data_IF_407210492622
#
_entry.id   IF_407210492622
#
_cell.length_a   1.000
_cell.length_b   1.000
_cell.length_c   1.000
_cell.angle_alpha   90.00
_cell.angle_beta   90.00
_cell.angle_gamma   90.00
#
_symmetry.space_group_name_H-M   'P 1'
#
loop_
_entity.id
_entity.type
_entity.pdbx_description
1 polymer ?
#
# COMPACT_ATOMS: atom_id res chain seq x y z
N UNK A 1 54.40 6.22 50.43
CA UNK A 1 54.70 5.35 49.10
C UNK A 1 53.44 4.67 48.78
N UNK A 2 52.64 5.35 48.11
CA UNK A 2 51.48 5.28 47.30
C UNK A 2 50.85 6.22 46.24
N UNK A 3 51.43 6.01 44.66
CA UNK A 3 49.84 6.42 44.23
C UNK A 3 49.76 5.58 42.86
N UNK A 4 48.86 5.72 41.87
CA UNK A 4 48.55 4.84 40.90
C UNK A 4 47.97 3.65 41.04
N UNK A 5 46.94 3.22 40.23
CA UNK A 5 46.01 4.17 39.07
C UNK A 5 44.72 3.69 38.82
N UNK A 6 43.38 3.98 39.13
CA UNK A 6 42.41 3.96 38.55
C UNK A 6 42.24 3.86 36.90
N UNK A 7 42.21 3.37 36.21
CA UNK A 7 41.89 3.54 34.67
C UNK A 7 40.37 3.22 34.59
N UNK A 8 39.94 3.86 34.81
CA UNK A 8 38.32 3.97 34.14
C UNK A 8 38.09 4.04 32.66
N UNK A 9 37.81 2.84 31.84
CA UNK A 9 37.83 2.93 30.49
C UNK A 9 36.62 2.98 30.21
N UNK A 10 36.08 4.10 29.86
CA UNK A 10 34.77 4.85 29.71
C UNK A 10 34.81 4.57 27.83
N UNK A 11 34.00 3.38 27.71
CA UNK A 11 33.66 2.58 26.87
C UNK A 11 32.18 3.76 26.19
N UNK A 12 32.63 4.53 25.50
CA UNK A 12 31.03 5.73 24.46
C UNK A 12 31.25 5.30 23.65
N UNK A 13 29.82 4.56 23.87
CA UNK A 13 29.16 3.94 22.76
C UNK A 13 28.26 4.68 21.76
N UNK A 14 29.37 5.19 20.55
CA UNK A 14 28.64 6.05 19.38
C UNK A 14 27.62 5.02 18.71
N UNK A 15 26.43 5.51 19.17
CA UNK A 15 24.91 5.27 18.40
C UNK A 15 25.24 5.96 17.35
N UNK A 16 25.55 5.73 16.17
CA UNK A 16 25.28 5.98 14.90
C UNK A 16 24.22 6.17 14.39
N UNK A 17 23.17 6.87 14.21
CA UNK A 17 22.33 7.00 13.77
C UNK A 17 22.38 6.72 12.05
N UNK A 18 21.90 5.84 11.30
CA UNK A 18 21.82 5.70 10.21
C UNK A 18 20.25 6.02 10.04
N UNK A 19 20.81 7.59 9.05
CA UNK A 19 19.63 8.11 8.86
C UNK A 19 19.40 7.44 7.51
N UNK A 20 18.63 6.80 6.95
CA UNK A 20 17.99 6.03 5.78
C UNK A 20 17.82 7.81 4.75
N UNK A 21 18.62 7.28 3.40
CA UNK A 21 18.08 8.17 2.57
C UNK A 21 16.11 7.92 2.13
N UNK A 22 15.51 9.50 2.83
CA UNK A 22 14.47 9.45 1.97
C UNK A 22 14.43 9.36 0.92
N UNK A 23 14.12 8.60 -0.15
CA UNK A 23 13.23 9.15 -1.30
C UNK A 23 12.12 9.31 -1.83
N UNK A 24 12.18 10.82 -1.23
CA UNK A 24 10.86 11.36 -1.67
C UNK A 24 10.03 11.46 -3.02
N UNK A 25 9.16 10.26 -3.35
CA UNK A 25 8.82 10.26 -4.52
C UNK A 25 7.32 11.10 -4.54
N UNK A 26 7.12 11.93 -5.41
CA UNK A 26 5.89 12.83 -5.62
C UNK A 26 4.87 12.23 -6.11
N UNK A 27 3.76 11.88 -4.99
CA UNK A 27 2.24 10.83 -5.14
C UNK A 27 1.50 11.66 -5.93
N UNK A 28 1.39 10.72 -6.94
CA UNK A 28 -0.34 11.75 -7.98
C UNK A 28 -1.34 10.69 -6.97
N UNK A 29 -2.49 11.54 -6.58
CA UNK A 29 -3.40 11.00 -6.09
C UNK A 29 -4.58 11.47 -7.10
N UNK A 30 -5.20 9.89 -7.38
CA UNK A 30 -6.47 9.32 -8.23
C UNK A 30 -7.47 9.47 -7.60
N UNK A 31 -8.85 9.93 -8.19
CA UNK A 31 -10.35 10.02 -7.78
C UNK A 31 -10.91 8.81 -7.98
N UNK A 32 -11.85 7.79 -8.18
CA UNK A 32 -12.39 7.33 -9.33
C UNK A 32 -13.71 6.70 -8.01
N UNK A 33 -14.27 5.52 -8.80
CA UNK A 33 -15.17 4.25 -8.24
C UNK A 33 -14.49 3.66 -7.64
N UNK A 34 -14.65 3.21 -6.58
CA UNK A 34 -14.05 1.79 -5.56
C UNK A 34 -15.60 0.80 -5.34
N UNK A 35 -15.08 0.05 -6.67
CA UNK A 35 -16.12 -1.80 -6.33
C UNK A 35 -15.36 -2.70 -5.49
N UNK A 36 -16.07 -3.67 -5.70
CA UNK A 36 -15.50 -5.17 -5.12
C UNK A 36 -15.75 -6.52 -6.34
N UNK A 37 -14.46 -7.49 -5.77
CA UNK A 37 -14.98 -8.93 -6.61
C UNK A 37 -14.41 -9.93 -5.64
N UNK A 38 -14.84 -11.00 -6.22
CA UNK A 38 -14.99 -12.26 -5.58
C UNK A 38 -13.18 -12.63 -6.39
N UNK A 39 -12.24 -12.57 -5.69
CA UNK A 39 -10.54 -12.78 -5.86
C UNK A 39 -10.31 -14.11 -6.61
N UNK A 40 -9.25 -14.22 -7.32
CA UNK A 40 -8.83 -15.70 -8.14
C UNK A 40 -7.27 -15.46 -8.36
N UNK A 41 -7.30 -16.07 -9.34
CA UNK A 41 -5.80 -15.76 -9.76
C UNK A 41 -5.69 -14.24 -11.13
N UNK A 42 -4.52 -13.53 -10.34
CA UNK A 42 -4.77 -12.08 -10.70
C UNK A 42 -3.99 -11.62 -12.32
N UNK A 43 -4.06 -11.15 -12.93
CA UNK A 43 -3.14 -10.51 -13.78
C UNK A 43 -2.02 -10.40 -13.47
N UNK A 44 -1.22 -10.15 -12.50
CA UNK A 44 0.03 -10.05 -11.90
C UNK A 44 0.47 -11.32 -11.68
N UNK A 45 -0.06 -12.76 -11.62
CA UNK A 45 0.18 -13.69 -12.07
C UNK A 45 -0.04 -14.84 -10.72
N UNK A 46 -0.38 -14.10 -9.92
CA UNK A 46 -1.13 -14.23 -8.13
C UNK A 46 -2.19 -15.17 -7.72
N UNK A 47 -2.51 -15.96 -7.23
CA UNK A 47 -3.40 -16.33 -6.36
C UNK A 47 -3.90 -15.63 -5.59
N UNK A 48 -5.16 -15.32 -5.08
CA UNK A 48 -5.47 -14.71 -3.77
C UNK A 48 -7.09 -15.65 -3.53
N UNK A 49 -7.15 -14.94 -2.25
CA UNK A 49 -8.38 -15.22 -1.59
C UNK A 49 -9.15 -13.99 -0.82
N UNK A 50 -10.09 -14.23 -0.51
CA UNK A 50 -11.19 -13.04 -0.43
C UNK A 50 -10.61 -12.15 0.53
N UNK A 51 -9.87 -12.54 1.46
CA UNK A 51 -9.33 -12.47 2.96
C UNK A 51 -8.27 -11.33 2.61
N UNK A 52 -7.22 -11.61 1.48
CA UNK A 52 -6.17 -11.04 1.19
C UNK A 52 -6.66 -9.52 0.72
N UNK A 53 -5.86 -8.32 1.33
CA UNK A 53 -5.97 -6.84 0.84
C UNK A 53 -5.60 -6.73 -0.40
N UNK A 54 -5.91 -7.31 -1.46
CA UNK A 54 -5.92 -7.06 -2.72
C UNK A 54 -6.64 -6.08 -3.43
N UNK A 55 -6.21 -5.56 -5.06
CA UNK A 55 -6.87 -4.35 -5.59
C UNK A 55 -6.31 -4.30 -6.94
N UNK A 56 -7.56 -4.83 -7.93
CA UNK A 56 -7.69 -4.60 -9.64
C UNK A 56 -7.18 -3.31 -9.73
N UNK A 57 -6.19 -2.74 -10.83
CA UNK A 57 -6.07 -1.18 -11.18
C UNK A 57 -6.80 -1.64 -12.44
N UNK A 58 -7.37 -0.18 -13.26
CA UNK A 58 -7.80 0.03 -14.69
C UNK A 58 -6.55 -0.63 -15.60
N UNK A 59 -7.06 -0.72 -16.97
CA UNK A 59 -5.81 -1.60 -17.84
C UNK A 59 -5.28 -0.32 -18.69
N UNK A 60 -5.91 0.86 -18.44
CA UNK A 60 -5.06 2.08 -18.60
C UNK A 60 -4.00 2.71 -17.67
N UNK A 61 -4.17 1.91 -16.62
CA UNK A 61 -3.17 2.06 -15.43
C UNK A 61 -2.00 0.44 -15.32
N UNK A 62 -2.78 -0.16 -15.47
CA UNK A 62 -1.79 -1.60 -15.35
C UNK A 62 -0.98 -1.83 -16.94
N UNK A 63 -1.02 -1.58 -18.04
CA UNK A 63 -0.75 -1.43 -19.15
C UNK A 63 -0.33 -3.14 -19.43
N UNK A 64 1.30 -3.08 -18.50
CA UNK A 64 1.96 -4.18 -18.60
C UNK A 64 2.44 -4.32 -17.63
N UNK A 65 1.94 -4.10 -16.82
CA UNK A 65 1.72 -5.16 -15.11
C UNK A 65 2.93 -3.94 -14.32
N UNK A 66 3.05 -2.93 -14.38
CA UNK A 66 4.38 -2.05 -14.21
C UNK A 66 4.23 -1.93 -12.92
N UNK A 67 2.91 -1.73 -12.24
CA UNK A 67 2.67 -1.02 -10.61
C UNK A 67 2.50 -2.97 -10.06
N UNK A 68 2.33 -3.98 -10.51
CA UNK A 68 2.52 -4.97 -9.85
C UNK A 68 3.00 -5.41 -8.91
N UNK A 69 2.25 -5.61 -7.29
CA UNK A 69 3.23 -5.76 -5.98
C UNK A 69 3.49 -4.54 -5.78
N UNK A 70 2.87 -3.43 -6.00
CA UNK A 70 2.86 -2.01 -5.34
C UNK A 70 1.76 -1.50 -4.02
N UNK A 71 1.79 -1.42 -3.15
CA UNK A 71 1.22 -0.95 -2.33
C UNK A 71 0.41 0.36 -2.72
N UNK A 72 -1.18 0.43 -2.41
CA UNK A 72 -1.66 1.45 -2.48
C UNK A 72 -2.40 2.16 -1.21
N UNK A 73 -2.33 3.79 -0.89
CA UNK A 73 -3.21 3.93 -0.06
C UNK A 73 -4.40 4.36 -0.94
N UNK A 74 -5.79 4.14 0.33
CA UNK A 74 -6.92 4.44 -0.53
C UNK A 74 -7.66 4.77 0.45
N UNK A 75 -7.92 5.92 0.14
CA UNK A 75 -9.53 6.45 1.08
C UNK A 75 -10.69 6.58 0.75
N UNK A 76 -12.34 6.27 1.57
CA UNK A 76 -13.04 6.70 1.04
C UNK A 76 -13.30 7.78 1.69
N UNK A 77 -13.40 8.45 0.20
CA UNK A 77 -13.63 10.15 0.36
C UNK A 77 -15.33 10.64 1.12
N UNK A 78 -16.26 9.40 1.37
CA UNK A 78 -17.68 10.12 1.93
C UNK A 78 -17.62 9.64 3.82
N UNK A 79 -16.49 8.96 3.86
CA UNK A 79 -16.11 8.71 5.62
C UNK A 79 -14.94 8.82 6.21
N UNK A 80 -13.35 8.88 5.34
CA UNK A 80 -12.23 9.50 5.74
C UNK A 80 -11.60 8.54 6.15
N UNK A 81 -12.15 7.08 6.00
CA UNK A 81 -11.66 5.79 6.12
C UNK A 81 -10.66 5.68 5.06
N UNK A 82 -9.43 5.04 5.60
CA UNK A 82 -7.91 4.56 4.59
C UNK A 82 -7.57 3.34 5.09
N UNK A 83 -7.54 2.76 3.81
CA UNK A 83 -6.56 0.85 3.84
C UNK A 83 -5.63 0.81 3.10
N UNK A 84 -4.69 0.01 3.00
CA UNK A 84 -3.58 -0.44 2.15
C UNK A 84 -4.21 -1.81 1.58
N UNK A 85 -4.06 -1.42 0.28
CA UNK A 85 -3.97 -2.51 -0.60
C UNK A 85 -3.07 -2.83 -1.74
N UNK A 86 -2.71 -4.13 -1.85
CA UNK A 86 -1.12 -4.64 -2.71
C UNK A 86 -2.03 -4.95 -4.50
N UNK A 87 -1.48 -4.41 -4.96
CA UNK A 87 -1.51 -4.35 -6.68
C UNK A 87 -1.60 -5.68 -6.88
N UNK A 88 -2.66 -6.54 -7.13
CA UNK A 88 -2.16 -8.07 -7.75
C UNK A 88 -2.99 -8.13 -9.24
N UNK A 89 -4.13 -7.47 -9.19
CA UNK A 89 -4.99 -8.07 -10.51
C UNK A 89 -5.15 -6.32 -11.34
N UNK A 90 -5.50 -6.73 -12.96
CA UNK A 90 -6.37 -5.89 -13.89
C UNK A 90 -7.92 -5.98 -13.64
N UNK A 91 -8.41 -4.72 -14.24
CA UNK A 91 -9.83 -4.50 -14.36
C UNK A 91 -10.09 -4.01 -15.77
N UNK A 92 -10.28 -4.72 -16.49
CA UNK A 92 -10.96 -4.11 -18.23
C UNK A 92 -12.26 -3.38 -17.85
N UNK A 93 -12.81 -4.06 -16.50
CA UNK A 93 -14.08 -3.05 -17.19
C UNK A 93 -14.15 -1.45 -16.33
N UNK A 94 -12.84 -0.92 -15.55
CA UNK A 94 -12.83 -0.19 -14.96
C UNK A 94 -12.63 1.10 -15.75
N UNK A 95 -13.56 2.29 -15.20
CA UNK A 95 -12.49 3.74 -15.73
C UNK A 95 -11.10 3.68 -14.86
N UNK A 96 -10.62 4.90 -16.04
CA UNK A 96 -9.62 4.85 -16.26
C UNK A 96 -8.47 5.35 -14.66
N UNK A 97 -9.53 5.82 -13.41
CA UNK A 97 -8.88 5.93 -12.03
C UNK A 97 -9.92 4.73 -11.25
N UNK A 98 -10.64 4.08 -11.66
CA UNK A 98 -11.47 3.57 -10.85
C UNK A 98 -10.73 2.53 -10.54
N UNK A 99 -11.12 1.50 -9.19
CA UNK A 99 -10.66 0.30 -8.80
C UNK A 99 -11.56 -0.67 -8.25
N UNK A 100 -10.83 -1.99 -7.91
CA UNK A 100 -11.65 -2.97 -7.83
C UNK A 100 -10.90 -3.39 -6.72
N UNK A 101 -11.64 -3.62 -5.47
CA UNK A 101 -10.87 -4.48 -4.23
C UNK A 101 -11.73 -5.86 -3.78
N UNK A 102 -10.07 -6.55 -3.05
CA UNK A 102 -11.03 -7.61 -2.49
C UNK A 102 -11.87 -7.48 -1.88
N UNK A 103 -12.94 -8.22 -1.19
CA UNK A 103 -14.29 -8.12 0.04
C UNK A 103 -13.53 -7.57 1.04
N UNK A 104 -12.42 -8.07 1.63
CA UNK A 104 -11.68 -8.13 2.86
C UNK A 104 -11.24 -6.54 3.04
N UNK A 105 -10.43 -5.50 1.55
CA UNK A 105 -9.87 -4.18 1.81
C UNK A 105 -11.49 -3.55 1.55
N UNK A 106 -12.35 -4.03 0.66
CA UNK A 106 -13.45 -2.80 1.26
C UNK A 106 -13.97 -2.75 1.94
N UNK A 107 -14.47 -3.94 2.95
CA UNK A 107 -14.56 -3.34 4.21
C UNK A 107 -14.05 -2.81 5.36
N UNK A 108 -12.96 -2.92 5.40
CA UNK A 108 -12.16 -1.57 5.82
C UNK A 108 -12.73 -0.39 5.35
N UNK A 109 -13.39 -0.06 4.21
CA UNK A 109 -13.78 1.44 3.90
C UNK A 109 -15.46 1.55 3.40
N UNK A 110 -16.03 0.53 3.86
CA UNK A 110 -17.18 0.62 3.75
C UNK A 110 -18.39 -0.61 3.72
N UNK A 111 -19.54 -1.05 4.21
CA UNK A 111 -20.09 -2.30 3.89
C UNK A 111 -20.49 -2.77 2.25
N UNK A 112 -19.91 -4.36 2.06
CA UNK A 112 -20.09 -5.02 0.59
C UNK A 112 -21.20 -4.47 0.19
N UNK A 113 -22.72 -4.55 1.24
CA UNK A 113 -23.95 -4.09 0.21
C UNK A 113 -24.17 -2.78 -0.09
N UNK A 114 -23.02 -1.90 0.38
CA UNK A 114 -23.12 -0.25 -0.43
C UNK A 114 -22.77 -0.52 -2.11
N UNK A 115 -21.42 -1.89 -2.60
CA UNK A 115 -21.13 -2.32 -3.82
C UNK A 115 -20.60 -1.09 -4.52
N UNK A 116 -20.62 -0.07 -3.68
CA UNK A 116 -19.77 1.10 -4.71
C UNK A 116 -19.25 2.44 -3.52
N UNK A 117 -18.22 2.61 -3.90
CA UNK A 117 -17.48 3.59 -2.92
C UNK A 117 -16.80 4.97 -4.07
N UNK A 118 -17.23 6.28 -3.28
CA UNK A 118 -15.96 6.88 -3.79
C UNK A 118 -15.16 7.11 -2.81
N UNK A 119 -13.77 6.81 -3.43
CA UNK A 119 -12.28 6.56 -3.45
C UNK A 119 -11.33 7.84 -3.91
N UNK A 120 -10.10 8.20 -3.31
CA UNK A 120 -9.38 8.40 -3.46
C UNK A 120 -8.13 7.45 -3.17
N UNK A 121 -6.99 7.21 -3.95
CA UNK A 121 -5.94 6.71 -3.94
C UNK A 121 -4.35 7.07 -4.16
N UNK A 122 -3.38 6.56 -3.73
CA UNK A 122 -2.32 6.68 -4.46
C UNK A 122 -0.95 5.49 -4.03
N UNK A 123 -0.23 5.36 -5.12
CA UNK A 123 0.86 4.56 -5.40
C UNK A 123 1.68 4.59 -3.74
N UNK A 124 2.28 3.93 -2.69
CA UNK A 124 3.25 4.10 -2.01
C UNK A 124 4.18 3.64 -2.85
N UNK A 125 5.55 3.88 -2.47
CA UNK A 125 6.88 3.57 -2.91
C UNK A 125 6.80 2.17 -2.96
N UNK A 126 7.66 1.65 -4.05
CA UNK A 126 7.67 0.23 -4.20
C UNK A 126 8.47 -0.64 -2.93
N UNK A 127 9.10 -0.22 -2.18
CA UNK A 127 9.89 -0.70 -1.21
C UNK A 127 8.95 -0.61 0.41
N UNK A 128 7.79 -0.16 0.22
CA UNK A 128 6.46 0.31 1.50
C UNK A 128 6.15 -0.78 1.68
N UNK A 129 5.73 -1.86 2.38
CA UNK A 129 5.56 -2.74 2.86
C UNK A 129 4.38 -2.30 4.14
N UNK A 130 3.28 -2.11 4.74
CA UNK A 130 2.14 -1.65 5.55
C UNK A 130 2.66 -2.74 6.90
#
# INVERSE_FOLDING_TARGET
MSPLTFFILALALVCSVLASPINLEKRITHTGRGTWFDVGLGACGKTNVNSDKIVAISSAIYGSGGNCEQWMHITNTANGKSAYGLVRDECPGCGASDIDMSPSLFEELGSLDTGVLKVSWHYENKDFEP
#
